data_IF_797218736723
#
_entry.id   IF_797218736723
#
_cell.length_a   1.000
_cell.length_b   1.000
_cell.length_c   1.000
_cell.angle_alpha   90.00
_cell.angle_beta   90.00
_cell.angle_gamma   90.00
#
_symmetry.space_group_name_H-M   'P 1'
#
loop_
_entity.id
_entity.type
_entity.pdbx_description
1 polymer ?
#
# COMPACT_ATOMS: atom_id res chain seq x y z
N UNK A 1 3.74 -13.40 1.33
CA UNK A 1 3.20 -12.06 0.74
C UNK A 1 4.21 -11.71 -0.82
N UNK A 2 3.91 -11.22 -1.19
CA UNK A 2 5.24 -10.58 -2.59
C UNK A 2 5.99 -9.92 -1.80
N UNK A 3 7.04 -10.72 -2.55
CA UNK A 3 8.74 -10.09 -1.92
C UNK A 3 9.00 -8.73 -1.76
N UNK A 4 8.25 -7.73 -2.18
CA UNK A 4 8.30 -5.96 -2.12
C UNK A 4 6.86 -5.84 -1.61
N UNK A 5 6.29 -6.79 -1.08
CA UNK A 5 4.80 -6.27 -0.13
C UNK A 5 3.95 -5.78 -1.29
N UNK A 6 3.86 -5.82 -2.35
CA UNK A 6 2.38 -5.79 -3.42
C UNK A 6 1.36 -6.24 -3.16
N UNK A 7 1.42 -7.47 -2.22
CA UNK A 7 0.39 -8.54 -2.27
C UNK A 7 0.35 -9.37 -2.85
N UNK A 8 -0.93 -10.59 -3.21
CA UNK A 8 -0.58 -11.43 -3.69
C UNK A 8 -0.53 -11.58 -5.19
N UNK A 9 -0.93 -10.34 -5.90
CA UNK A 9 -0.32 -10.42 -7.37
C UNK A 9 1.00 -10.10 -7.88
N UNK A 10 1.98 -9.90 -7.14
CA UNK A 10 3.33 -10.04 -7.23
C UNK A 10 4.02 -11.48 -6.18
N UNK A 11 2.79 -11.98 -5.43
CA UNK A 11 3.33 -13.47 -5.11
C UNK A 11 3.30 -14.35 -5.92
N UNK A 12 2.14 -14.73 -6.80
CA UNK A 12 2.04 -15.63 -7.92
C UNK A 12 2.29 -15.03 -9.04
N UNK A 13 3.37 -13.66 -9.15
CA UNK A 13 4.38 -13.43 -10.65
C UNK A 13 2.92 -13.30 -11.69
N UNK A 14 1.70 -12.92 -11.82
CA UNK A 14 0.31 -12.41 -12.18
C UNK A 14 1.44 -11.02 -12.79
N UNK A 15 1.17 -10.26 -13.94
CA UNK A 15 1.01 -9.19 -14.52
C UNK A 15 -0.02 -8.17 -13.84
N UNK A 16 0.31 -7.22 -13.03
CA UNK A 16 -0.13 -6.30 -12.02
C UNK A 16 -1.14 -5.33 -13.15
N UNK A 17 -1.10 -5.18 -14.54
CA UNK A 17 -1.52 -4.79 -16.02
C UNK A 17 -2.59 -6.05 -16.15
N UNK A 18 -3.11 -6.69 -15.62
CA UNK A 18 -4.08 -7.52 -16.25
C UNK A 18 -5.14 -7.54 -14.97
N UNK A 19 -4.62 -6.41 -14.42
CA UNK A 19 -5.57 -6.24 -12.96
C UNK A 19 -5.88 -4.59 -13.26
N UNK A 20 -6.97 -4.26 -13.55
CA UNK A 20 -8.18 -3.28 -13.91
C UNK A 20 -7.97 -2.20 -13.21
N UNK A 21 -7.84 -2.85 -11.74
CA UNK A 21 -8.06 -1.94 -10.15
C UNK A 21 -7.85 -2.54 -9.08
N UNK A 22 -6.55 -2.09 -8.60
CA UNK A 22 -5.89 -2.66 -7.34
C UNK A 22 -6.08 -1.46 -6.26
N UNK A 23 -6.83 -2.09 -5.29
CA UNK A 23 -7.28 -1.54 -3.81
C UNK A 23 -7.14 -2.02 -2.89
N UNK A 24 -6.65 -1.01 -1.75
CA UNK A 24 -5.84 -1.33 -0.43
C UNK A 24 -6.07 -0.15 0.65
N UNK A 25 -5.97 -0.72 2.03
CA UNK A 25 -6.08 0.11 2.83
C UNK A 25 -4.61 0.03 3.68
N UNK A 26 -4.71 1.39 4.26
CA UNK A 26 -3.62 2.21 5.23
C UNK A 26 -3.79 1.43 6.99
N UNK A 27 -5.11 0.93 7.46
CA UNK A 27 -5.05 0.32 8.54
C UNK A 27 -4.80 -1.21 9.51
N UNK A 28 -4.12 -1.51 8.61
CA UNK A 28 -3.60 -3.08 8.68
C UNK A 28 -2.31 -2.60 8.82
N UNK A 29 -1.22 -3.60 7.73
CA UNK A 29 0.13 -3.66 8.00
C UNK A 29 0.78 -1.91 8.00
N UNK A 30 0.38 -1.36 7.43
CA UNK A 30 0.70 0.09 7.70
C UNK A 30 0.51 1.28 8.83
N UNK A 31 -0.39 0.83 9.95
CA UNK A 31 -1.11 1.28 11.44
C UNK A 31 -1.28 2.74 11.00
N UNK A 32 -2.03 2.66 9.73
CA UNK A 32 -2.73 4.57 9.76
C UNK A 32 -3.99 3.94 9.51
N UNK A 33 -4.58 5.39 8.35
CA UNK A 33 -6.32 5.06 7.92
C UNK A 33 -6.14 5.49 6.89
N UNK A 34 -7.25 5.06 6.02
CA UNK A 34 -7.72 4.98 4.89
C UNK A 34 -7.22 4.49 3.84
N UNK A 35 -7.41 4.69 2.58
CA UNK A 35 -7.06 3.56 1.55
C UNK A 35 -6.67 3.72 0.41
N UNK A 36 -6.35 3.74 -0.52
CA UNK A 36 -6.21 3.46 -1.84
C UNK A 36 -6.72 2.81 -3.13
N UNK A 37 -6.69 3.54 -4.29
CA UNK A 37 -7.45 2.72 -5.05
C UNK A 37 -5.82 3.29 -6.37
N UNK A 38 -5.37 1.88 -6.98
CA UNK A 38 -4.65 2.45 -8.39
C UNK A 38 -5.05 1.25 -9.12
N UNK A 39 -4.44 1.82 -10.39
CA UNK A 39 -5.16 1.32 -11.65
C UNK A 39 -4.41 2.20 -12.65
N UNK A 40 -5.16 2.41 -13.84
CA UNK A 40 -4.75 3.33 -15.43
C UNK A 40 -4.83 4.46 -14.37
N UNK A 41 -4.23 5.41 -15.05
CA UNK A 41 -4.27 6.80 -15.53
C UNK A 41 -5.36 7.57 -15.52
N UNK A 42 -6.56 7.40 -16.83
CA UNK A 42 -7.80 7.43 -17.63
C UNK A 42 -8.70 7.03 -15.96
N UNK A 43 -8.94 5.29 -15.48
CA UNK A 43 -9.73 5.43 -14.72
C UNK A 43 -9.16 6.05 -13.40
N UNK A 44 -8.50 6.24 -13.06
CA UNK A 44 -8.33 6.89 -11.78
C UNK A 44 -8.65 8.56 -11.82
N UNK A 45 -8.96 9.36 -12.90
CA UNK A 45 -8.69 10.43 -13.02
C UNK A 45 -10.39 10.77 -13.59
N UNK A 46 -10.76 9.59 -14.07
CA UNK A 46 -12.29 9.29 -13.96
C UNK A 46 -13.16 9.35 -13.07
N UNK A 47 -12.87 8.40 -11.76
CA UNK A 47 -13.07 7.57 -10.55
C UNK A 47 -13.03 9.37 -10.01
N UNK A 48 -11.92 10.38 -9.92
CA UNK A 48 -11.80 11.32 -8.97
C UNK A 48 -13.06 12.69 -9.13
N UNK A 49 -13.39 12.58 -10.35
CA UNK A 49 -14.07 13.81 -11.24
C UNK A 49 -15.26 13.27 -10.90
N UNK A 50 -16.06 11.59 -11.15
CA UNK A 50 -17.26 11.31 -11.34
C UNK A 50 -17.81 10.56 -10.09
N UNK A 51 -16.76 10.53 -8.75
CA UNK A 51 -17.37 9.68 -7.78
C UNK A 51 -17.48 10.74 -6.73
N UNK A 52 -18.58 10.43 -5.80
CA UNK A 52 -19.26 11.42 -4.63
C UNK A 52 -17.71 11.45 -4.25
N UNK A 53 -17.43 10.42 -3.70
CA UNK A 53 -15.97 10.90 -2.61
C UNK A 53 -15.26 11.93 -3.20
N UNK A 54 -15.18 12.28 -4.23
CA UNK A 54 -14.39 13.61 -4.98
C UNK A 54 -14.91 14.68 -4.45
N UNK A 55 -16.36 14.90 -4.31
CA UNK A 55 -16.82 16.10 -4.10
C UNK A 55 -17.40 16.25 -2.42
N UNK A 56 -17.37 15.02 -1.67
CA UNK A 56 -18.25 14.73 -0.37
C UNK A 56 -17.31 14.44 0.72
N UNK A 57 -15.69 14.04 0.14
CA UNK A 57 -15.13 13.35 1.23
C UNK A 57 -14.13 14.20 1.49
N UNK A 58 -13.81 14.29 2.55
CA UNK A 58 -12.71 15.56 3.45
C UNK A 58 -10.88 14.42 2.82
N UNK A 59 -10.18 15.44 2.32
CA UNK A 59 -8.83 14.40 2.22
C UNK A 59 -7.99 14.25 3.37
N UNK A 60 -7.42 13.50 2.88
CA UNK A 60 -6.70 12.41 4.39
C UNK A 60 -5.53 13.76 5.36
N UNK A 61 -5.73 13.54 6.59
CA UNK A 61 -5.03 14.49 7.51
C UNK A 61 -3.09 14.40 7.15
N UNK A 62 -2.91 15.32 7.07
CA UNK A 62 -1.27 15.97 6.85
C UNK A 62 -0.42 14.57 7.61
N UNK A 63 -0.80 14.56 8.83
CA UNK A 63 0.07 13.49 9.50
C UNK A 63 -0.19 12.02 9.60
N UNK A 64 -1.40 11.99 9.10
CA UNK A 64 -1.44 10.15 8.74
C UNK A 64 -1.16 10.22 7.25
N UNK A 65 -1.07 11.04 6.54
CA UNK A 65 -0.39 10.86 5.25
C UNK A 65 1.72 10.86 4.97
N UNK A 66 1.69 11.86 6.01
CA UNK A 66 3.13 11.34 6.54
C UNK A 66 3.60 9.79 7.35
N UNK A 67 3.02 9.78 8.19
CA UNK A 67 3.04 8.12 8.59
C UNK A 67 2.49 6.75 7.51
N UNK A 68 1.73 7.38 6.84
CA UNK A 68 1.99 6.02 5.48
C UNK A 68 2.82 6.16 4.73
N UNK A 69 3.31 7.37 4.26
CA UNK A 69 4.89 7.70 3.89
C UNK A 69 6.08 7.37 4.12
N UNK A 70 5.98 7.51 5.28
CA UNK A 70 7.43 6.66 6.17
C UNK A 70 7.43 5.47 6.10
N UNK A 71 6.10 4.68 6.77
CA UNK A 71 5.66 3.24 6.67
C UNK A 71 6.26 2.71 5.05
N UNK A 72 5.55 3.01 4.01
CA UNK A 72 5.85 2.89 2.74
C UNK A 72 7.30 2.76 2.74
N UNK A 73 8.35 3.85 2.97
CA UNK A 73 9.51 3.84 2.40
C UNK A 73 10.53 2.67 3.28
N UNK A 74 9.88 2.46 4.46
CA UNK A 74 10.83 1.61 5.36
C UNK A 74 10.31 0.42 4.68
N UNK A 75 9.26 -0.47 4.35
CA UNK A 75 9.05 -1.30 3.52
C UNK A 75 9.67 -1.65 2.06
N UNK A 76 10.11 -0.22 1.80
CA UNK A 76 10.72 -0.76 0.08
C UNK A 76 12.12 0.26 0.37
N UNK A 77 12.77 0.38 2.05
CA UNK A 77 14.11 0.42 2.50
C UNK A 77 14.64 1.81 2.14
N UNK A 78 13.65 2.17 1.20
CA UNK A 78 13.86 4.06 0.94
C UNK A 78 14.31 5.00 2.01
N UNK A 79 14.21 4.33 2.90
CA UNK A 79 14.92 5.01 4.55
C UNK A 79 15.98 5.72 4.83
N UNK A 80 16.95 4.44 3.77
CA UNK A 80 18.48 4.21 4.20
C UNK A 80 18.82 3.29 5.23
N UNK A 81 17.71 2.16 5.48
CA UNK A 81 17.80 1.47 6.24
C UNK A 81 17.18 -0.15 5.56
N UNK A 82 17.89 -0.95 5.94
CA UNK A 82 16.89 -2.62 5.76
C UNK A 82 16.04 -2.94 6.54
N UNK A 83 15.41 -2.56 7.38
CA UNK A 83 14.14 -2.81 8.28
C UNK A 83 13.34 -3.55 7.86
N UNK A 84 12.62 -2.81 6.38
CA UNK A 84 11.86 -3.49 5.62
C UNK A 84 12.06 -4.77 4.81
N UNK A 85 13.08 -4.96 5.05
CA UNK A 85 13.82 -6.41 4.41
C UNK A 85 13.71 -7.47 5.86
N UNK A 86 14.92 -7.02 6.51
CA UNK A 86 15.18 -7.76 8.01
C UNK A 86 14.40 -8.16 8.86
N UNK A 87 13.14 -8.36 9.11
CA UNK A 87 12.19 -8.07 10.12
C UNK A 87 11.37 -9.05 9.74
N UNK A 88 10.73 -9.25 8.61
CA UNK A 88 9.51 -10.44 8.23
C UNK A 88 10.31 -12.28 8.03
N UNK A 89 11.24 -12.59 7.86
CA UNK A 89 11.36 -13.82 7.48
C UNK A 89 12.03 -15.00 8.93
N UNK A 90 13.30 -13.65 9.27
CA UNK A 90 13.36 -14.53 10.83
C UNK A 90 12.83 -14.13 12.45
N UNK A 91 12.31 -13.26 12.46
CA UNK A 91 11.95 -12.99 13.78
C UNK A 91 10.51 -13.62 14.13
N UNK A 92 9.26 -13.52 13.35
CA UNK A 92 8.07 -13.93 13.19
C UNK A 92 8.01 -15.31 12.91
N UNK A 93 9.29 -15.83 12.44
CA UNK A 93 9.38 -17.79 12.28
C UNK A 93 9.62 -18.23 13.22
N UNK A 94 11.06 -17.56 14.07
CA UNK A 94 11.31 -18.03 15.59
C UNK A 94 10.42 -17.97 16.44
N UNK A 95 9.14 -16.72 16.47
CA UNK A 95 8.27 -16.87 17.61
C UNK A 95 7.42 -17.66 17.74
N UNK A 96 6.78 -18.74 16.40
CA UNK A 96 5.39 -19.20 16.15
C UNK A 96 5.55 -20.40 16.02
N UNK A 97 7.18 -20.88 16.05
CA UNK A 97 7.50 -22.04 16.23
C UNK A 97 8.20 -22.23 17.59
#
# INVERSE_FOLDING_TARGET
MGATGRGVVEYWGCDPKDVDILMGTFTKSFGAAGGYIAGAKKTIDHLRVNSPTGYYSCPMSPPVAQQIYTSMSIIMGKDGTNDGNLYYIDEVLNRVM
#
